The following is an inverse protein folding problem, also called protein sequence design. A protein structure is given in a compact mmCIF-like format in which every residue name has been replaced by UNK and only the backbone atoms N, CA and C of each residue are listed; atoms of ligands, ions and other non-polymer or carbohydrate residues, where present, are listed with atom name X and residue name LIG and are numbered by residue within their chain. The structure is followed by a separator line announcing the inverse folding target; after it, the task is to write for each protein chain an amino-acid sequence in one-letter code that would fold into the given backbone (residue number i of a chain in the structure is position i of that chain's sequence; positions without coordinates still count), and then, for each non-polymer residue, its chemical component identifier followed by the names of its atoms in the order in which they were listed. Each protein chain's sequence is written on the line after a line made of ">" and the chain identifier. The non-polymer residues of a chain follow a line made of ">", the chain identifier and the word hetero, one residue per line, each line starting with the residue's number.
data_IF_204599767074
#
_entry.id   IF_204599767074
#
_cell.length_a   1.000
_cell.length_b   1.000
_cell.length_c   1.000
_cell.angle_alpha   90.00
_cell.angle_beta   90.00
_cell.angle_gamma   90.00
#
_symmetry.space_group_name_H-M   'P 1'
#
loop_
_entity.id
_entity.type
_entity.pdbx_description
1 polymer ?
#
# COMPACT_ATOMS: atom_id res chain seq x y z
N UNK A 1 -12.48 3.74 -1.99
CA UNK A 1 -11.95 5.35 -2.76
C UNK A 1 -12.08 5.86 -1.57
N UNK A 2 -12.98 6.34 -0.97
CA UNK A 2 -13.33 7.06 0.09
C UNK A 2 -12.24 7.54 0.67
N UNK A 3 -11.51 6.64 1.14
CA UNK A 3 -10.60 6.86 2.49
C UNK A 3 -9.26 7.46 1.78
N UNK A 4 -8.63 7.02 0.32
CA UNK A 4 -7.53 7.60 -0.14
C UNK A 4 -8.22 8.96 -0.36
N UNK A 5 -8.93 8.84 -0.76
CA UNK A 5 -10.09 10.73 -1.31
C UNK A 5 -9.28 11.57 -0.08
N UNK A 6 -10.07 11.16 1.09
CA UNK A 6 -10.09 11.91 2.02
C UNK A 6 -8.72 12.22 2.87
N UNK A 7 -7.98 11.14 2.87
CA UNK A 7 -6.30 11.70 3.36
C UNK A 7 -5.88 12.25 1.95
N UNK A 8 -5.92 12.38 0.95
CA UNK A 8 -5.77 13.30 -0.23
C UNK A 8 -5.94 14.54 0.12
N UNK A 9 -7.31 14.76 0.20
CA UNK A 9 -7.80 15.95 0.55
C UNK A 9 -6.91 16.62 1.67
N UNK A 10 -6.99 15.73 2.83
CA UNK A 10 -6.31 16.52 4.18
C UNK A 10 -4.74 16.62 4.10
N UNK A 11 -3.92 15.95 3.14
CA UNK A 11 -2.35 16.15 3.60
C UNK A 11 -2.18 17.52 2.60
N UNK A 12 -3.21 18.05 1.83
CA UNK A 12 -3.15 19.75 1.00
C UNK A 12 -1.68 19.41 0.13
N UNK A 13 -1.30 18.35 -0.78
CA UNK A 13 -0.55 18.44 -1.09
C UNK A 13 1.32 17.72 -0.75
N UNK A 14 1.23 17.35 0.40
CA UNK A 14 1.74 16.48 1.01
C UNK A 14 2.17 15.11 0.81
N UNK A 15 3.10 14.23 1.20
CA UNK A 15 3.25 13.01 0.39
C UNK A 15 2.32 11.55 1.90
N UNK A 16 1.90 10.20 1.13
CA UNK A 16 1.52 9.48 2.34
C UNK A 16 1.98 8.12 1.45
N UNK A 17 1.62 7.24 2.19
CA UNK A 17 2.26 6.16 2.19
C UNK A 17 0.98 5.30 1.96
N UNK A 18 0.67 4.33 0.79
CA UNK A 18 -0.11 3.68 0.35
C UNK A 18 0.20 2.29 0.96
N UNK A 19 -0.01 1.32 2.36
CA UNK A 19 0.22 0.32 2.65
C UNK A 19 -0.85 -0.53 2.35
N UNK A 20 -0.46 -1.76 1.41
CA UNK A 20 -0.78 -3.21 0.93
C UNK A 20 -0.64 -4.15 2.12
N UNK A 21 -0.92 -5.32 2.53
CA UNK A 21 -0.77 -6.34 3.42
C UNK A 21 -1.22 -7.38 3.05
N UNK A 22 -1.02 -8.32 2.16
CA UNK A 22 -1.23 -9.74 1.56
C UNK A 22 -0.94 -10.46 2.15
N UNK A 23 -2.10 -10.78 2.89
CA UNK A 23 -2.22 -12.86 3.63
C UNK A 23 -2.48 -13.37 2.66
N UNK A 24 -1.72 -14.40 2.85
CA UNK A 24 -1.62 -15.73 2.26
C UNK A 24 -0.01 -16.17 3.02
N UNK A 25 -0.27 -17.19 3.87
CA UNK A 25 0.62 -18.21 4.44
C UNK A 25 2.03 -18.20 3.44
N UNK A 26 1.61 -18.56 1.82
CA UNK A 26 1.92 -19.25 0.90
C UNK A 26 2.40 -18.26 -0.42
N UNK A 27 2.65 -16.91 -0.21
CA UNK A 27 2.75 -16.39 -1.54
C UNK A 27 4.58 -16.37 -1.55
N UNK A 28 4.94 -16.79 -2.34
CA UNK A 28 6.25 -16.80 -2.54
C UNK A 28 6.52 -14.72 -3.35
N UNK A 29 8.23 -13.96 -2.67
CA UNK A 29 7.95 -13.03 -3.18
C UNK A 29 7.31 -12.54 -4.25
N UNK A 30 7.14 -13.72 -5.14
CA UNK A 30 6.29 -13.31 -6.35
C UNK A 30 5.01 -12.55 -6.53
N UNK A 31 4.37 -12.90 -5.71
CA UNK A 31 2.72 -12.44 -5.22
C UNK A 31 3.10 -10.74 -4.92
N UNK A 32 3.45 -10.29 -4.44
CA UNK A 32 3.84 -8.92 -4.02
C UNK A 32 3.98 -8.30 -5.55
N UNK A 33 5.09 -8.62 -6.14
CA UNK A 33 5.32 -8.09 -7.21
C UNK A 33 4.69 -8.00 -8.52
N UNK A 34 3.59 -8.93 -8.20
CA UNK A 34 2.50 -9.06 -9.69
C UNK A 34 1.06 -7.88 -9.34
N UNK A 35 1.48 -7.46 -7.94
CA UNK A 35 0.06 -6.70 -7.53
C UNK A 35 0.71 -5.62 -7.49
N UNK A 36 2.06 -4.90 -7.25
CA UNK A 36 2.45 -3.73 -7.27
C UNK A 36 2.18 -2.87 -8.34
N UNK A 37 1.97 -3.27 -9.65
CA UNK A 37 1.65 -2.27 -10.81
C UNK A 37 0.53 -1.80 -10.97
N UNK A 38 -0.54 -2.39 -10.05
CA UNK A 38 -1.42 -2.53 -10.15
C UNK A 38 -2.11 -1.28 -9.06
N UNK A 39 -1.32 -1.43 -8.14
CA UNK A 39 -1.15 0.25 -7.16
C UNK A 39 -0.89 1.26 -7.31
N UNK A 40 0.05 1.47 -8.61
CA UNK A 40 1.04 2.32 -9.35
C UNK A 40 0.10 2.71 -9.74
N UNK A 41 -0.80 1.72 -10.86
CA UNK A 41 -1.45 2.44 -11.87
C UNK A 41 -2.36 2.87 -11.14
N UNK A 42 -2.94 2.54 -10.08
CA UNK A 42 -4.32 3.32 -9.32
C UNK A 42 -3.84 4.75 -8.80
N UNK A 43 -2.80 4.58 -7.90
CA UNK A 43 -2.26 6.32 -7.61
C UNK A 43 -2.35 7.04 -8.83
N UNK A 44 -1.65 6.73 -10.19
CA UNK A 44 -1.37 7.44 -11.63
C UNK A 44 -2.65 7.71 -11.78
N UNK A 45 -4.15 7.05 -12.02
CA UNK A 45 -4.81 7.22 -12.33
C UNK A 45 -6.04 8.13 -11.30
N UNK A 46 -5.53 8.40 -10.01
CA UNK A 46 -6.20 8.79 -8.92
C UNK A 46 -5.34 10.18 -8.92
N UNK A 47 -4.15 10.27 -9.56
CA UNK A 47 -3.10 12.15 -9.47
C UNK A 47 -3.06 12.33 -8.13
N UNK A 48 -2.70 11.60 -7.90
CA UNK A 48 -2.21 11.55 -5.89
C UNK A 48 -0.88 11.30 -5.46
N UNK A 49 -0.05 11.81 -5.20
CA UNK A 49 0.93 12.17 -4.42
C UNK A 49 1.42 10.92 -3.46
N UNK A 50 1.32 9.75 -4.00
CA UNK A 50 1.50 8.84 -3.03
C UNK A 50 3.00 7.71 -3.24
N UNK A 51 3.29 6.79 -2.07
CA UNK A 51 4.55 5.56 -2.52
C UNK A 51 3.57 4.83 -2.31
N UNK A 52 3.64 3.24 -3.20
CA UNK A 52 2.86 1.98 -2.60
C UNK A 52 4.05 1.59 -2.12
N UNK A 53 3.95 1.00 -0.59
CA UNK A 53 4.43 0.07 0.13
C UNK A 53 3.80 -1.19 0.65
N UNK A 54 4.53 -2.45 -0.18
CA UNK A 54 3.83 -3.99 -0.07
C UNK A 54 4.31 -5.00 0.77
N UNK A 55 3.94 -5.51 1.76
CA UNK A 55 4.70 -6.64 2.52
C UNK A 55 3.25 -8.38 2.40
N UNK A 56 3.88 -8.87 2.50
CA UNK A 56 2.82 -10.64 2.57
C UNK A 56 3.50 -11.12 4.27
N UNK A 57 2.37 -11.51 4.85
CA UNK A 57 2.42 -12.03 6.18
C UNK A 57 1.21 -12.67 6.25
N UNK A 58 1.51 -13.79 7.54
CA UNK A 58 0.60 -14.56 7.82
C UNK A 58 -0.87 -14.04 8.63
N UNK A 59 -0.73 -12.89 8.80
CA UNK A 59 -2.36 -12.30 9.48
C UNK A 59 -2.02 -10.24 9.23
N UNK A 60 -2.72 -9.51 9.26
CA UNK A 60 -2.81 -8.79 9.04
C UNK A 60 -1.85 -7.68 10.12
N UNK A 61 -1.99 -7.79 11.43
CA UNK A 61 -1.44 -7.40 12.58
C UNK A 61 -0.04 -7.46 12.44
N UNK A 62 0.91 -8.74 12.02
CA UNK A 62 1.95 -8.62 11.66
C UNK A 62 2.86 -7.87 9.88
N UNK A 63 1.79 -7.90 9.77
CA UNK A 63 2.21 -7.10 8.24
C UNK A 63 1.96 -5.53 8.33
N UNK A 64 0.99 -5.18 9.22
CA UNK A 64 0.91 -3.86 9.64
C UNK A 64 2.06 -3.18 10.25
N UNK A 65 2.74 -3.98 11.16
CA UNK A 65 3.99 -3.74 12.07
C UNK A 65 4.94 -4.17 11.11
N UNK A 66 5.16 -4.63 10.35
CA UNK A 66 6.06 -5.02 8.99
C UNK A 66 6.38 -3.60 8.51
N UNK A 67 4.90 -2.73 7.68
CA UNK A 67 4.90 -1.82 7.15
C UNK A 67 5.43 -0.06 7.90
N UNK A 68 5.11 -0.20 9.07
CA UNK A 68 5.01 0.53 10.13
C UNK A 68 6.60 0.87 10.20
N UNK A 69 7.30 -0.34 10.30
CA UNK A 69 8.31 -0.38 11.05
C UNK A 69 9.73 -0.36 10.05
N UNK A 70 9.39 -0.18 8.74
CA UNK A 70 10.13 -0.83 7.72
C UNK A 70 9.90 0.78 6.84
N UNK A 71 9.12 1.72 6.73
CA UNK A 71 8.28 2.60 6.45
C UNK A 71 9.32 3.98 7.04
#
# INVERSE_FOLDING_TARGET
>A
MNLIDFINDMKKGGLFILGHVKVNSHCSNDACTSEYPYWISLIDHMKIKAFVDMTAATNIRDGATQLIRLS
#
